data_IF_861420360893
#
_entry.id   IF_861420360893
#
_cell.length_a   1.000
_cell.length_b   1.000
_cell.length_c   1.000
_cell.angle_alpha   90.00
_cell.angle_beta   90.00
_cell.angle_gamma   90.00
#
_symmetry.space_group_name_H-M   'P 1'
#
loop_
_entity.id
_entity.type
_entity.pdbx_description
1 polymer ?
#
# COMPACT_ATOMS: atom_id res chain seq x y z
N UNK A 1 -7.12 19.06 -0.51
CA UNK A 1 -6.70 17.68 -0.43
C UNK A 1 -7.85 16.86 0.85
N UNK A 2 -8.46 15.72 0.59
CA UNK A 2 -8.94 14.81 2.12
C UNK A 2 -7.64 13.79 2.87
N UNK A 3 -6.77 14.01 2.33
CA UNK A 3 -5.50 12.92 3.65
C UNK A 3 -5.93 11.54 2.84
N UNK A 4 -6.49 11.00 2.01
CA UNK A 4 -6.68 9.51 1.48
C UNK A 4 -6.08 9.04 0.41
N UNK A 5 -5.14 8.12 0.54
CA UNK A 5 -4.51 7.29 -0.10
C UNK A 5 -6.23 5.93 -0.43
N UNK A 6 -5.30 6.39 -2.37
CA UNK A 6 -7.02 5.19 -2.82
C UNK A 6 -6.02 4.28 -3.83
N UNK A 7 -6.86 3.36 -3.57
CA UNK A 7 -7.21 2.07 -4.89
C UNK A 7 -8.09 1.63 -5.63
N UNK A 8 -7.33 2.47 -7.46
CA UNK A 8 -8.97 2.15 -7.74
C UNK A 8 -8.69 1.70 -8.82
N UNK A 9 -9.58 0.36 -9.08
CA UNK A 9 -9.50 -0.43 -9.92
C UNK A 9 -10.22 0.37 -11.65
N UNK A 10 -8.70 0.76 -12.20
CA UNK A 10 -8.67 1.53 -13.24
C UNK A 10 -10.13 0.68 -15.00
N UNK A 11 -10.21 -0.47 -14.53
CA UNK A 11 -11.10 -0.78 -15.89
C UNK A 11 -12.73 -0.78 -15.01
N UNK A 12 -13.36 -0.89 -13.54
CA UNK A 12 -14.53 -0.45 -13.24
C UNK A 12 -14.76 0.82 -12.87
N UNK A 13 -14.02 1.64 -12.86
CA UNK A 13 -13.36 2.74 -11.93
C UNK A 13 -13.56 2.98 -10.02
N UNK A 14 -14.04 1.77 -9.63
CA UNK A 14 -14.56 1.62 -8.59
C UNK A 14 -13.37 1.61 -7.65
N UNK A 15 -13.12 2.22 -6.49
CA UNK A 15 -12.23 2.18 -5.06
C UNK A 15 -12.27 0.60 -4.75
N UNK A 16 -11.11 0.10 -4.28
CA UNK A 16 -11.04 -1.45 -4.32
C UNK A 16 -10.40 -1.22 -2.28
N UNK A 17 -9.85 0.15 -2.25
CA UNK A 17 -9.53 0.16 -0.35
C UNK A 17 -9.30 2.24 -0.26
N UNK A 18 -9.22 2.13 1.07
CA UNK A 18 -8.89 3.88 1.22
C UNK A 18 -8.45 3.19 2.46
N UNK A 19 -7.36 4.19 2.44
CA UNK A 19 -6.34 4.61 3.59
C UNK A 19 -5.85 5.98 4.35
N UNK A 20 -6.96 6.26 5.06
CA UNK A 20 -6.32 7.56 5.64
C UNK A 20 -5.08 8.18 6.19
N UNK A 21 -4.73 9.30 5.87
CA UNK A 21 -3.09 9.56 6.33
C UNK A 21 -3.29 10.51 7.40
N UNK A 22 -2.40 11.22 7.83
CA UNK A 22 -2.68 12.26 8.83
C UNK A 22 -2.56 13.76 8.29
N UNK A 23 -2.17 13.72 7.39
CA UNK A 23 -1.61 15.08 6.59
C UNK A 23 -1.88 14.65 5.02
N UNK A 24 -1.99 15.72 4.22
CA UNK A 24 -2.20 15.77 3.01
C UNK A 24 -1.33 14.97 2.57
N UNK A 25 -1.36 14.00 1.11
CA UNK A 25 -0.83 13.40 0.00
C UNK A 25 -0.42 14.32 -1.13
N UNK A 26 0.97 14.90 -1.26
CA UNK A 26 1.31 16.06 -2.09
C UNK A 26 2.26 14.91 -3.22
N UNK A 27 2.55 14.15 -2.72
CA UNK A 27 3.30 13.22 -4.02
C UNK A 27 3.26 12.01 -4.28
N UNK A 28 3.31 11.18 -5.43
CA UNK A 28 2.99 9.86 -5.30
C UNK A 28 3.05 8.55 -4.61
N UNK A 29 2.59 7.79 -4.55
CA UNK A 29 2.82 6.06 -3.42
C UNK A 29 3.78 5.48 -4.10
N UNK A 30 4.93 5.00 -3.91
CA UNK A 30 5.30 4.20 -4.31
C UNK A 30 5.49 2.54 -4.29
N UNK A 31 5.35 1.65 -5.16
CA UNK A 31 4.63 0.30 -5.82
C UNK A 31 5.80 -0.90 -5.87
N UNK A 32 5.59 -1.98 -4.82
CA UNK A 32 6.78 -2.73 -4.65
C UNK A 32 5.74 -4.41 -5.27
N UNK A 33 5.55 -4.62 -6.04
CA UNK A 33 5.17 -5.81 -7.04
C UNK A 33 5.77 -7.46 -6.13
N UNK A 34 7.03 -6.99 -5.86
CA UNK A 34 7.67 -8.65 -6.03
C UNK A 34 8.04 -9.05 -4.57
N UNK A 35 7.01 -8.66 -3.52
CA UNK A 35 7.13 -9.33 -2.37
C UNK A 35 7.03 -11.04 -2.37
N UNK A 36 7.58 -11.51 -2.79
CA UNK A 36 8.01 -13.12 -3.12
C UNK A 36 7.92 -13.71 -1.69
N UNK A 37 6.66 -13.60 -0.76
CA UNK A 37 7.34 -15.00 0.02
C UNK A 37 7.95 -16.19 0.40
N UNK A 38 8.88 -16.25 0.58
CA UNK A 38 9.70 -17.47 -0.01
C UNK A 38 9.07 -18.82 1.10
N UNK A 39 8.10 -18.56 2.01
CA UNK A 39 7.65 -19.66 2.53
C UNK A 39 5.80 -19.31 2.20
N UNK A 40 5.29 -19.41 1.03
CA UNK A 40 4.37 -19.11 0.85
C UNK A 40 3.93 -20.40 0.07
N UNK A 41 3.22 -21.44 0.72
CA UNK A 41 2.97 -22.71 0.05
C UNK A 41 1.77 -22.44 -1.09
N UNK A 42 1.42 -20.93 -1.84
CA UNK A 42 0.58 -21.12 -2.47
C UNK A 42 1.18 -20.05 -3.31
N UNK A 43 2.39 -20.16 -3.84
CA UNK A 43 3.13 -19.21 -5.16
C UNK A 43 2.48 -18.94 -6.69
N UNK A 44 1.48 -19.31 -6.11
CA UNK A 44 0.28 -19.05 -7.46
C UNK A 44 -0.70 -18.02 -8.01
N UNK A 45 -1.32 -17.34 -6.73
CA UNK A 45 -2.32 -16.91 -6.51
C UNK A 45 -2.40 -15.35 -5.78
N UNK A 46 -1.65 -15.22 -4.92
CA UNK A 46 -1.70 -14.19 -4.47
C UNK A 46 -0.78 -12.80 -4.79
N UNK A 47 -1.87 -11.79 -4.97
CA UNK A 47 -1.31 -10.54 -5.61
C UNK A 47 -0.83 -9.77 -4.34
N UNK A 48 0.67 -9.77 -3.29
CA UNK A 48 0.83 -9.19 -2.43
C UNK A 48 1.80 -8.22 -3.21
N UNK A 49 1.53 -6.58 -2.35
CA UNK A 49 1.93 -5.46 -2.91
C UNK A 49 2.64 -4.93 -1.61
N UNK A 50 3.57 -4.07 -1.51
CA UNK A 50 4.26 -3.14 -0.52
C UNK A 50 4.15 -2.28 -1.35
N UNK A 51 2.95 -0.90 -0.41
CA UNK A 51 2.94 0.43 -0.94
C UNK A 51 3.47 1.04 0.15
N UNK A 52 4.53 2.52 -0.29
CA UNK A 52 4.83 3.31 0.65
C UNK A 52 4.04 4.80 0.18
N UNK A 53 3.54 5.50 0.78
CA UNK A 53 3.47 6.84 1.12
C UNK A 53 3.69 7.56 1.52
N UNK A 54 3.55 8.92 1.68
CA UNK A 54 3.83 10.04 2.54
C UNK A 54 3.03 11.20 2.77
N UNK A 55 2.71 11.12 3.63
CA UNK A 55 1.95 13.02 4.62
C UNK A 55 2.83 13.85 4.44
N UNK A 56 2.19 14.81 4.13
CA UNK A 56 3.32 16.09 3.41
C UNK A 56 3.75 16.51 4.67
N UNK A 57 3.34 16.15 6.09
CA UNK A 57 4.08 16.32 7.38
C UNK A 57 4.79 14.90 8.33
N UNK A 58 5.45 14.65 7.20
CA UNK A 58 6.85 13.73 7.24
C UNK A 58 5.93 12.07 7.88
N UNK A 59 4.81 12.23 7.79
CA UNK A 59 3.90 10.41 7.77
C UNK A 59 5.11 9.72 6.91
N UNK A 60 5.59 8.51 7.29
CA UNK A 60 5.91 7.65 6.15
C UNK A 60 4.98 6.37 6.75
N UNK A 61 4.12 5.91 5.78
CA UNK A 61 3.44 4.56 5.94
C UNK A 61 3.67 3.74 4.74
N UNK A 62 3.67 2.43 5.24
CA UNK A 62 4.21 1.39 4.88
C UNK A 62 2.86 0.31 5.00
N UNK A 63 2.21 0.07 3.57
CA UNK A 63 1.25 -1.26 3.62
C UNK A 63 1.70 -2.32 2.99
N UNK A 64 1.19 -3.41 3.55
CA UNK A 64 1.07 -4.61 2.56
C UNK A 64 -0.23 -5.19 2.36
N UNK A 65 -0.45 -4.98 0.76
CA UNK A 65 -2.05 -4.90 0.46
C UNK A 65 -1.98 -6.13 -0.09
N UNK A 66 -2.71 -7.11 0.22
CA UNK A 66 -3.16 -8.81 -0.58
C UNK A 66 -4.02 -8.85 -0.75
N UNK A 67 -4.12 -9.18 -2.53
CA UNK A 67 -5.43 -10.12 -2.76
C UNK A 67 -5.41 -11.55 -2.84
N UNK A 68 -6.08 -12.07 -2.08
CA UNK A 68 -6.53 -13.23 -2.17
C UNK A 68 -7.45 -14.39 -3.04
N UNK A 69 -6.68 -14.95 -4.26
CA UNK A 69 -7.82 -15.48 -5.22
C UNK A 69 -7.78 -16.22 -4.59
N UNK A 70 -9.18 -17.28 -4.45
CA UNK A 70 -9.75 -18.43 -4.11
C UNK A 70 -9.97 -18.36 -2.45
N UNK A 71 -10.99 -19.03 -1.92
CA UNK A 71 -12.19 -19.21 -2.09
C UNK A 71 -13.35 -19.73 -0.95
N UNK A 72 -14.68 -20.49 -1.11
CA UNK A 72 -15.07 -21.43 -0.29
C UNK A 72 -16.16 -20.15 0.12
N UNK A 73 -15.97 -19.34 1.36
CA UNK A 73 -16.51 -18.87 2.16
C UNK A 73 -16.93 -17.18 1.88
N UNK A 74 -16.96 -16.34 1.08
CA UNK A 74 -17.79 -14.97 0.66
C UNK A 74 -17.18 -13.78 0.84
N UNK A 75 -15.58 -14.05 1.69
CA UNK A 75 -15.10 -12.51 1.97
C UNK A 75 -13.91 -12.50 0.83
N UNK A 76 -14.34 -11.99 -0.49
CA UNK A 76 -12.96 -11.36 -1.21
C UNK A 76 -13.32 -10.44 -1.07
N UNK A 77 -11.75 -9.96 -0.65
CA UNK A 77 -11.67 -8.22 -0.78
C UNK A 77 -10.31 -8.20 0.22
N UNK A 78 -9.65 -6.67 -0.55
CA UNK A 78 -8.28 -6.62 0.19
C UNK A 78 -8.23 -6.60 0.61
N UNK A 79 -6.89 -7.26 1.73
CA UNK A 79 -6.47 -7.44 2.95
C UNK A 79 -5.38 -6.29 2.63
N UNK A 80 -5.69 -5.05 3.32
CA UNK A 80 -4.63 -4.06 3.81
C UNK A 80 -3.89 -4.42 5.58
N UNK A 81 -2.54 -4.37 5.72
CA UNK A 81 -1.99 -4.37 6.87
C UNK A 81 -0.81 -3.15 6.70
N UNK A 82 -1.22 -2.27 7.99
CA UNK A 82 -0.13 -1.45 8.04
C UNK A 82 1.02 -2.33 8.57
N UNK A 83 2.49 -2.27 7.94
CA UNK A 83 3.69 -3.07 8.37
C UNK A 83 4.57 -2.20 8.40
N UNK A 84 4.50 -1.13 8.47
CA UNK A 84 5.86 0.71 9.16
C UNK A 84 5.25 1.37 8.87
N UNK A 85 5.33 2.17 9.81
CA UNK A 85 4.93 3.78 9.96
C UNK A 85 6.14 4.74 11.02
N UNK A 86 6.54 5.86 10.19
CA UNK A 86 7.49 6.43 10.49
C UNK A 86 7.21 8.13 10.78
N UNK A 87 7.70 9.00 11.71
CA UNK A 87 7.46 10.35 10.98
C UNK A 87 9.13 11.22 11.29
N UNK A 88 9.04 11.43 10.23
CA UNK A 88 10.25 12.17 9.84
C UNK A 88 9.96 13.70 10.47
N UNK A 89 11.38 14.57 10.84
CA UNK A 89 11.04 15.72 11.58
C UNK A 89 10.94 16.93 10.46
N UNK A 90 10.23 16.74 9.45
CA UNK A 90 10.06 17.72 8.75
C UNK A 90 8.84 17.44 7.17
N UNK A 91 8.73 18.41 6.77
CA UNK A 91 7.75 18.02 5.62
C UNK A 91 8.64 17.37 4.53
N UNK A 92 7.16 16.79 4.02
CA UNK A 92 7.71 16.39 2.93
C UNK A 92 6.98 16.17 1.48
N UNK A 93 7.88 16.65 0.53
CA UNK A 93 7.54 16.67 -1.46
C UNK A 93 7.52 15.97 -1.69
N UNK A 94 8.36 15.09 -1.48
CA UNK A 94 8.89 14.19 -2.34
C UNK A 94 8.48 12.51 -2.67
N UNK A 95 8.39 11.90 -3.54
CA UNK A 95 7.58 10.70 -3.50
C UNK A 95 8.81 9.40 -3.13
N UNK A 96 8.24 8.88 -1.91
CA UNK A 96 9.19 7.69 -1.61
C UNK A 96 9.79 6.82 -2.72
N UNK A 97 10.62 6.15 -2.75
CA UNK A 97 11.54 4.87 -3.67
C UNK A 97 11.33 3.62 -2.18
N UNK A 98 10.57 3.01 -3.10
CA UNK A 98 10.61 1.21 -2.93
C UNK A 98 10.97 0.22 -3.72
N UNK A 99 11.96 -0.56 -2.68
CA UNK A 99 12.34 -1.22 -4.25
C UNK A 99 13.43 -2.68 -2.85
N UNK A 100 12.52 -4.02 -3.24
CA UNK A 100 13.14 -4.89 -2.54
C UNK A 100 12.57 -4.67 -0.99
N UNK A 101 11.36 -4.62 -0.66
CA UNK A 101 10.85 -4.36 0.46
C UNK A 101 11.82 -2.67 1.44
N UNK A 102 12.71 -2.41 0.79
CA UNK A 102 13.16 -1.08 1.39
C UNK A 102 12.75 0.00 0.75
N UNK A 103 12.25 1.16 2.01
CA UNK A 103 12.31 2.82 1.58
C UNK A 103 13.18 3.58 1.62
N UNK A 104 13.75 4.40 0.75
CA UNK A 104 14.82 5.12 0.91
C UNK A 104 13.43 6.71 0.44
#
# INVERSE_FOLDING_TARGET
HDNVLYAVNLRSGQVEWQRRMQAPITSAAAVDPFMNDPTSRHAGTRQDELICACGSRGEVLVLHASKTMNGANGRSGPRLVEVAKAQLGGDVFSSPVLLGGRVW
#
